data_IF_124436439031
#
_entry.id   IF_124436439031
#
_cell.length_a   1.000
_cell.length_b   1.000
_cell.length_c   1.000
_cell.angle_alpha   90.00
_cell.angle_beta   90.00
_cell.angle_gamma   90.00
#
_symmetry.space_group_name_H-M   'P 1'
#
loop_
_entity.id
_entity.type
_entity.pdbx_description
1 polymer ?
#
# COMPACT_ATOMS: atom_id res chain seq x y z
N UNK A 1 14.29 15.84 -1.64
CA UNK A 1 13.13 16.71 -2.58
C UNK A 1 11.56 16.56 -2.08
N UNK A 2 11.46 17.52 -2.07
CA UNK A 2 9.80 17.48 -1.85
C UNK A 2 8.81 17.03 -2.52
N UNK A 3 8.18 16.10 -2.43
CA UNK A 3 7.04 15.02 -3.34
C UNK A 3 5.66 15.45 -2.79
N UNK A 4 4.74 15.36 -3.61
CA UNK A 4 3.48 16.21 -3.21
C UNK A 4 2.74 14.81 -2.29
N UNK A 5 1.80 14.89 -1.42
CA UNK A 5 1.41 14.09 -0.58
C UNK A 5 0.32 13.38 -1.51
N UNK A 6 -0.37 14.07 -2.56
CA UNK A 6 -0.93 13.54 -3.61
C UNK A 6 -1.08 12.50 -4.39
N UNK A 7 0.74 12.74 -5.07
CA UNK A 7 1.57 11.42 -5.37
C UNK A 7 1.74 10.62 -4.95
N UNK A 8 2.14 10.41 -3.67
CA UNK A 8 2.05 9.41 -2.73
C UNK A 8 1.03 9.08 -2.62
N UNK A 9 0.02 9.66 -2.47
CA UNK A 9 -1.67 8.77 -2.08
C UNK A 9 -1.87 8.16 -3.17
N UNK A 10 -1.66 8.32 -4.31
CA UNK A 10 -1.89 7.61 -5.57
C UNK A 10 -1.04 6.41 -6.18
N UNK A 11 0.11 6.59 -5.68
CA UNK A 11 1.26 5.42 -5.55
C UNK A 11 0.98 4.57 -4.64
N UNK A 12 0.12 4.60 -3.25
CA UNK A 12 -0.56 3.80 -2.07
C UNK A 12 -1.66 3.19 -2.72
N UNK A 13 -2.84 4.06 -3.17
CA UNK A 13 -3.79 3.33 -4.21
C UNK A 13 -3.46 2.27 -5.06
N UNK A 14 -2.38 2.14 -5.87
CA UNK A 14 -2.03 1.25 -6.76
C UNK A 14 -1.40 0.30 -6.31
N UNK A 15 -0.72 -0.02 -5.11
CA UNK A 15 0.42 -0.37 -4.36
C UNK A 15 -0.58 -1.29 -3.48
N UNK A 16 -1.82 -0.88 -3.19
CA UNK A 16 -2.76 -1.33 -2.64
C UNK A 16 -4.23 -2.44 -3.52
N UNK A 17 -3.50 -2.18 -4.69
CA UNK A 17 -4.49 -2.92 -5.76
C UNK A 17 -4.34 -4.44 -5.13
N UNK A 18 -5.10 -5.18 -4.93
CA UNK A 18 -5.35 -7.04 -5.08
C UNK A 18 -6.46 -7.25 -5.45
N UNK A 19 -6.10 -8.52 -6.23
CA UNK A 19 -7.09 -9.31 -7.01
C UNK A 19 -6.84 -9.31 -8.49
N UNK A 20 -8.08 -9.88 -9.16
CA UNK A 20 -7.76 -10.67 -10.75
C UNK A 20 -7.32 -9.30 -11.65
N UNK A 21 -6.81 -8.08 -11.39
CA UNK A 21 -5.83 -7.08 -11.92
C UNK A 21 -4.37 -6.94 -11.75
N UNK A 22 -3.81 -8.40 -10.79
CA UNK A 22 -2.56 -8.25 -10.43
C UNK A 22 -1.89 -7.77 -9.59
N UNK A 23 -0.64 -7.82 -8.94
CA UNK A 23 -0.02 -7.28 -7.74
C UNK A 23 0.61 -5.97 -8.34
N UNK A 24 0.76 -4.47 -7.87
CA UNK A 24 1.56 -3.52 -8.11
C UNK A 24 2.43 -2.94 -7.37
N UNK A 25 3.63 -3.10 -7.81
CA UNK A 25 4.83 -2.64 -6.43
C UNK A 25 5.08 -1.26 -6.81
N UNK A 26 4.92 -0.03 -5.92
CA UNK A 26 5.33 1.61 -6.33
C UNK A 26 6.87 1.58 -5.24
N UNK A 27 7.67 2.46 -5.92
CA UNK A 27 8.55 3.25 -5.55
C UNK A 27 9.22 4.13 -5.56
N UNK A 28 9.14 5.33 -4.26
CA UNK A 28 9.75 6.47 -4.57
C UNK A 28 11.55 6.69 -4.46
N UNK A 29 11.74 7.66 -5.54
CA UNK A 29 13.39 7.74 -5.41
C UNK A 29 13.57 8.90 -4.15
N UNK A 30 14.16 8.63 -3.33
CA UNK A 30 14.46 9.30 -2.30
C UNK A 30 15.44 10.66 -2.21
N UNK A 31 15.81 10.32 -3.69
CA UNK A 31 17.36 11.61 -4.53
C UNK A 31 16.25 12.52 -5.16
N UNK A 32 15.06 12.28 -5.87
CA UNK A 32 14.19 13.02 -6.66
C UNK A 32 12.78 13.13 -6.63
N UNK A 33 12.49 12.42 -5.71
CA UNK A 33 10.93 12.27 -5.68
C UNK A 33 10.33 11.57 -6.37
N UNK A 34 10.98 11.10 -7.29
CA UNK A 34 9.75 10.67 -8.54
C UNK A 34 9.37 9.04 -8.10
N UNK A 35 8.28 8.74 -8.78
CA UNK A 35 7.59 8.08 -8.08
C UNK A 35 7.63 6.48 -9.73
N UNK A 36 7.95 5.34 -9.50
CA UNK A 36 7.62 4.18 -10.18
C UNK A 36 6.73 3.35 -9.85
N UNK A 37 6.25 2.77 -10.98
CA UNK A 37 5.25 1.56 -10.83
C UNK A 37 5.52 0.28 -11.41
N UNK A 38 5.64 -0.66 -10.90
CA UNK A 38 6.16 -1.66 -11.46
C UNK A 38 4.95 -3.15 -10.97
N UNK A 39 4.21 -3.19 -12.61
CA UNK A 39 3.06 -4.29 -12.67
C UNK A 39 3.59 -5.57 -12.89
N UNK A 40 3.07 -7.06 -12.28
CA UNK A 40 3.37 -7.96 -12.49
C UNK A 40 2.73 -8.65 -13.31
N UNK A 41 2.25 -7.98 -14.20
CA UNK A 41 1.14 -8.47 -15.69
C UNK A 41 1.92 -7.65 -16.81
N UNK A 42 3.08 -8.41 -17.43
CA UNK A 42 3.38 -7.46 -18.42
C UNK A 42 2.89 -6.56 -19.62
N UNK A 43 1.73 -7.21 -19.32
CA UNK A 43 0.68 -6.50 -20.50
C UNK A 43 0.53 -4.89 -19.69
N UNK A 44 0.15 -4.67 -18.89
CA UNK A 44 -0.02 -3.83 -17.93
C UNK A 44 1.42 -3.25 -17.65
N UNK A 45 2.51 -3.75 -17.80
CA UNK A 45 3.75 -3.15 -17.57
C UNK A 45 3.90 -2.29 -19.14
N UNK A 46 3.76 -2.88 -20.43
CA UNK A 46 3.92 -2.45 -21.27
C UNK A 46 2.90 -1.08 -21.81
N UNK A 47 2.02 -0.76 -21.12
CA UNK A 47 1.59 0.49 -20.55
C UNK A 47 2.28 1.67 -20.00
N UNK A 48 2.31 1.40 -19.02
CA UNK A 48 3.77 2.20 -18.58
C UNK A 48 4.87 2.68 -19.39
N UNK A 49 4.71 4.02 -19.38
CA UNK A 49 5.61 5.03 -20.66
C UNK A 49 6.86 4.69 -19.99
N UNK A 50 7.53 4.30 -18.61
CA UNK A 50 8.39 4.34 -17.88
C UNK A 50 9.04 2.92 -17.39
N UNK A 51 10.47 2.88 -18.04
CA UNK A 51 11.35 2.11 -17.77
C UNK A 51 11.55 2.22 -16.23
N UNK A 52 11.87 0.61 -15.62
CA UNK A 52 12.38 1.02 -14.31
C UNK A 52 13.72 0.48 -14.55
N UNK A 53 14.06 1.45 -13.45
CA UNK A 53 15.53 1.48 -13.27
C UNK A 53 16.02 0.15 -12.93
N UNK A 54 16.99 -0.09 -13.56
CA UNK A 54 18.10 -1.93 -13.00
C UNK A 54 18.86 -1.50 -11.64
N UNK A 55 18.24 -0.22 -10.72
CA UNK A 55 19.29 -0.42 -9.48
C UNK A 55 17.58 -0.01 -8.85
N UNK A 56 16.46 -0.66 -9.62
CA UNK A 56 15.28 -0.31 -8.32
C UNK A 56 14.97 -0.75 -6.86
N UNK A 57 15.61 -2.03 -6.43
CA UNK A 57 16.09 -3.06 -5.89
C UNK A 57 16.37 -2.05 -4.86
N UNK A 58 17.67 -0.85 -4.36
CA UNK A 58 18.51 -0.43 -3.82
C UNK A 58 17.38 0.40 -2.80
N UNK A 59 17.40 0.00 -1.80
CA UNK A 59 16.56 0.25 -0.84
C UNK A 59 17.23 1.66 -0.27
N UNK A 60 18.25 2.02 -0.47
CA UNK A 60 19.20 3.13 0.16
C UNK A 60 19.04 4.37 -0.66
N UNK A 61 18.17 3.55 -2.43
CA UNK A 61 17.85 4.89 -3.27
C UNK A 61 16.69 5.40 -3.34
N UNK A 62 15.60 3.89 -3.77
CA UNK A 62 14.19 3.78 -3.34
C UNK A 62 13.65 3.62 -1.67
N UNK A 63 12.76 4.03 -1.95
CA UNK A 63 11.71 3.30 -0.68
C UNK A 63 9.99 2.56 -1.60
N UNK A 64 10.23 1.14 -1.66
CA UNK A 64 8.65 1.02 -1.74
C UNK A 64 7.70 1.73 -0.36
N UNK A 65 6.78 2.14 -1.62
CA UNK A 65 5.62 2.35 -0.61
C UNK A 65 4.60 1.35 -0.49
N UNK A 66 4.41 1.05 0.94
CA UNK A 66 3.60 -0.12 1.86
C UNK A 66 2.21 0.25 1.26
N UNK A 67 1.91 -1.03 1.40
CA UNK A 67 0.46 -1.28 1.05
C UNK A 67 -0.79 -1.45 2.29
N UNK A 68 -1.80 -1.47 2.03
CA UNK A 68 -2.98 -1.33 3.65
C UNK A 68 -2.17 -2.52 4.42
N UNK A 69 -2.00 -3.63 4.16
CA UNK A 69 -1.53 -4.54 4.86
C UNK A 69 -0.07 -3.99 5.31
N UNK A 70 0.91 -4.31 5.06
CA UNK A 70 1.85 -3.49 5.53
C UNK A 70 2.11 -2.50 6.73
N UNK A 71 1.24 -1.71 6.89
CA UNK A 71 0.44 -0.31 7.49
C UNK A 71 -0.77 -0.89 8.53
N UNK A 72 -1.13 -1.87 8.66
CA UNK A 72 -2.10 -3.03 9.57
C UNK A 72 -2.99 -2.37 9.49
N UNK A 73 -3.67 -1.49 8.19
CA UNK A 73 -5.08 -0.41 7.99
C UNK A 73 -6.18 -1.90 7.93
N UNK A 74 -7.23 -1.17 7.84
CA UNK A 74 -8.90 -2.03 8.03
C UNK A 74 -8.76 -2.79 9.42
N UNK A 75 -9.13 -4.33 9.32
CA UNK A 75 -9.71 -4.78 10.51
C UNK A 75 -8.47 -4.70 11.44
N UNK A 76 -7.47 -4.44 10.89
CA UNK A 76 -6.19 -4.61 12.91
C UNK A 76 -6.31 -3.66 13.44
N UNK A 77 -6.03 -2.35 12.00
CA UNK A 77 -6.22 -0.93 13.28
C UNK A 77 -7.43 -0.44 13.95
N UNK A 78 -8.48 -1.02 13.29
CA UNK A 78 -10.06 -1.14 14.67
C UNK A 78 -9.70 -1.93 15.51
N UNK A 79 -9.48 -3.13 15.41
CA UNK A 79 -8.94 -4.12 16.63
C UNK A 79 -7.92 -3.42 17.53
N UNK A 80 -7.20 -2.46 17.15
CA UNK A 80 -6.01 -1.81 17.84
C UNK A 80 -6.38 -0.80 18.54
N UNK A 81 -7.46 0.10 17.91
CA UNK A 81 -8.05 1.03 18.12
C UNK A 81 -9.12 1.12 20.02
N UNK A 82 -10.07 -0.12 19.32
CA UNK A 82 -11.00 -0.37 20.42
C UNK A 82 -10.02 -1.03 21.41
N UNK A 83 -8.87 -2.17 21.59
CA UNK A 83 -8.22 -2.61 22.53
C UNK A 83 -7.96 -1.14 23.53
N UNK A 84 -7.43 -0.48 22.78
CA UNK A 84 -6.60 0.99 23.60
C UNK A 84 -7.85 1.78 24.37
N UNK A 85 -9.13 1.90 23.71
CA UNK A 85 -9.88 2.85 24.00
C UNK A 85 -11.42 2.23 25.00
N UNK A 86 -11.37 1.58 24.20
CA UNK A 86 -12.62 0.56 24.52
C UNK A 86 -12.45 -1.26 24.91
N UNK A 87 -11.73 -1.38 25.69
CA UNK A 87 -11.63 -2.55 26.09
C UNK A 87 -12.60 -3.88 26.60
N UNK A 88 -12.92 -3.47 27.21
CA UNK A 88 -14.55 -3.68 27.19
C UNK A 88 -15.53 -4.45 26.10
N UNK A 89 -15.50 -3.55 25.02
CA UNK A 89 -16.20 -4.08 24.08
C UNK A 89 -15.24 -4.50 23.03
N UNK A 90 -14.13 -5.08 23.05
CA UNK A 90 -13.36 -5.43 22.35
C UNK A 90 -13.55 -6.54 21.82
N UNK A 91 -14.31 -7.99 22.63
CA UNK A 91 -15.21 -9.17 21.68
C UNK A 91 -15.99 -8.74 20.99
N UNK A 92 -17.27 -7.75 21.16
CA UNK A 92 -18.38 -7.36 20.26
C UNK A 92 -17.93 -6.86 19.21
N UNK A 93 -16.96 -6.16 19.19
CA UNK A 93 -16.45 -5.67 18.17
C UNK A 93 -15.69 -6.50 16.88
N UNK A 94 -14.76 -7.65 17.68
CA UNK A 94 -14.39 -8.54 17.18
C UNK A 94 -15.36 -9.66 16.39
N UNK A 95 -16.55 -10.21 17.20
CA UNK A 95 -17.45 -10.36 16.28
C UNK A 95 -18.14 -9.53 15.02
N UNK A 96 -18.29 -8.33 15.19
CA UNK A 96 -18.50 -7.56 13.75
C UNK A 96 -17.59 -7.55 13.11
N UNK A 97 -16.49 -7.60 13.03
CA UNK A 97 -15.40 -7.66 11.98
C UNK A 97 -14.86 -9.24 11.40
N UNK A 98 -15.83 -10.16 12.42
CA UNK A 98 -15.31 -11.61 11.77
C UNK A 98 -16.54 -11.93 10.78
N UNK A 99 -17.23 -11.42 10.42
CA UNK A 99 -18.32 -11.42 9.22
C UNK A 99 -17.75 -11.05 8.14
N UNK A 100 -18.19 -11.80 6.91
CA UNK A 100 -17.76 -11.54 5.88
C UNK A 100 -18.35 -10.32 5.03
N UNK A 101 -17.49 -9.40 4.13
CA UNK A 101 -17.82 -8.15 4.25
C UNK A 101 -17.91 -6.95 5.04
N UNK A 102 -17.14 -7.79 6.38
CA UNK A 102 -17.32 -6.54 7.24
C UNK A 102 -15.59 -5.52 7.53
N UNK A 103 -15.46 -5.93 6.24
CA UNK A 103 -14.52 -4.41 5.91
C UNK A 103 -13.94 -5.21 4.24
#
# INVERSE_FOLDING_TARGET
>A
MPVKFGDILQAFEFADVSGGMGECHTFVCRQTGKIYYQFDDDTLQELEDEELPDDIEDGTKYLQIPNSRDLDLGKPLVIAFVREFLPDDLDEVRYFFSKRGAY
#
